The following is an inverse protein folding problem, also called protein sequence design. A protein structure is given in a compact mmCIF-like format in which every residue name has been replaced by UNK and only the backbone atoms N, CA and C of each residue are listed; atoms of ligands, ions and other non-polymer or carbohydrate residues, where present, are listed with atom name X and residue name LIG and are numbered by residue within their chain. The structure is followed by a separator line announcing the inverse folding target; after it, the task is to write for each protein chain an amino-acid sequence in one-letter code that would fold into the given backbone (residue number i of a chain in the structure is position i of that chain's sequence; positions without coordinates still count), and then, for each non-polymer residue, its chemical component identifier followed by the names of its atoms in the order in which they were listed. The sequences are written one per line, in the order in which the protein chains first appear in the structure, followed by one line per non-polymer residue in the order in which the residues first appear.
data_IF_578941793066
#
_entry.id   IF_578941793066
#
_cell.length_a   1.000
_cell.length_b   1.000
_cell.length_c   1.000
_cell.angle_alpha   90.00
_cell.angle_beta   90.00
_cell.angle_gamma   90.00
#
_symmetry.space_group_name_H-M   'P 1'
#
loop_
_entity.id
_entity.type
_entity.pdbx_description
1 polymer ?
#
# COMPACT_ATOMS: atom_id res chain seq x y z
N UNK A 1 -4.88 -0.36 17.06
CA UNK A 1 -5.60 -0.33 15.71
C UNK A 1 -4.73 -1.21 14.91
N UNK A 2 -5.15 -2.00 13.85
CA UNK A 2 -4.63 -2.76 12.85
C UNK A 2 -3.19 -2.75 13.04
N UNK A 3 -2.35 -1.26 12.38
CA UNK A 3 -0.79 -0.96 12.77
C UNK A 3 -0.20 -1.51 13.81
N UNK A 4 -1.14 -1.88 15.28
CA UNK A 4 -0.57 -2.04 16.70
C UNK A 4 -0.50 -3.53 16.29
N UNK A 5 -1.35 -3.95 15.84
CA UNK A 5 -1.85 -5.41 15.54
C UNK A 5 -0.61 -6.33 14.32
N UNK A 6 0.12 -5.58 14.09
CA UNK A 6 1.11 -5.73 13.06
C UNK A 6 1.37 -5.57 11.63
N UNK A 7 0.22 -4.52 11.05
CA UNK A 7 -0.01 -4.25 9.83
C UNK A 7 1.09 -3.33 9.60
N UNK A 8 2.10 -3.50 8.54
CA UNK A 8 3.24 -2.77 8.59
C UNK A 8 2.00 -1.48 7.13
N UNK A 9 1.53 -1.51 7.11
CA UNK A 9 0.62 -0.77 5.43
C UNK A 9 -0.43 -1.16 5.57
N UNK A 10 -1.31 -0.27 5.55
CA UNK A 10 -3.15 0.24 5.59
C UNK A 10 -3.20 1.39 4.26
N UNK A 11 -4.51 1.01 4.23
CA UNK A 11 -6.16 2.02 3.32
C UNK A 11 -6.57 1.75 5.20
N UNK A 12 -6.80 3.56 5.10
CA UNK A 12 -7.68 3.97 6.50
C UNK A 12 -7.29 3.80 7.64
N UNK A 13 -5.97 3.25 8.17
CA UNK A 13 -5.40 2.74 9.32
C UNK A 13 -6.50 3.87 10.78
N UNK A 14 -6.62 4.96 10.57
CA UNK A 14 -7.49 6.08 11.18
C UNK A 14 -9.07 5.68 11.33
N UNK A 15 -9.27 4.56 10.42
CA UNK A 15 -11.02 4.65 10.42
C UNK A 15 -11.93 5.44 9.90
N UNK A 16 -11.31 6.21 8.77
CA UNK A 16 -11.86 7.74 7.86
C UNK A 16 -12.81 7.36 6.87
N UNK A 17 -13.68 7.97 6.41
CA UNK A 17 -14.45 7.88 5.08
C UNK A 17 -12.83 8.13 4.02
N UNK A 18 -12.79 6.89 3.16
CA UNK A 18 -11.73 6.81 1.97
C UNK A 18 -12.47 6.86 0.74
N UNK A 19 -11.92 7.34 -0.02
CA UNK A 19 -12.01 7.12 -1.67
C UNK A 19 -12.90 5.54 -2.38
N UNK A 20 -13.26 4.90 -2.90
CA UNK A 20 -13.90 3.55 -2.62
C UNK A 20 -12.79 2.90 -4.13
N UNK A 21 -12.33 3.60 -4.38
CA UNK A 21 -11.38 3.19 -5.24
C UNK A 21 -9.55 2.95 -4.35
N UNK A 22 -9.49 3.91 -3.17
CA UNK A 22 -8.65 4.26 -2.89
C UNK A 22 -7.49 2.63 -2.33
N UNK A 23 -8.52 1.90 -1.88
CA UNK A 23 -7.97 0.57 -1.80
C UNK A 23 -7.66 -0.59 -2.82
N UNK A 24 -8.07 -0.35 -3.97
CA UNK A 24 -7.75 -0.87 -5.37
C UNK A 24 -6.68 -0.62 -5.92
N UNK A 25 -6.26 0.56 -5.38
CA UNK A 25 -4.83 1.55 -5.85
C UNK A 25 -3.64 1.15 -5.13
N UNK A 26 -4.30 0.59 -3.84
CA UNK A 26 -3.05 0.03 -2.77
C UNK A 26 -3.13 -1.42 -3.19
N UNK A 27 -3.86 -2.27 -3.75
CA UNK A 27 -3.94 -3.57 -4.02
C UNK A 27 -3.16 -3.61 -5.17
N UNK A 28 -3.31 -3.55 -6.40
CA UNK A 28 -2.84 -2.90 -7.26
C UNK A 28 -1.35 -1.97 -7.50
N UNK A 29 -0.74 -1.68 -6.49
CA UNK A 29 0.57 -1.12 -6.79
C UNK A 29 1.25 -2.45 -5.76
N UNK A 30 0.97 -3.10 -4.80
CA UNK A 30 1.67 -3.59 -4.02
C UNK A 30 1.80 -5.14 -4.63
N UNK A 31 0.69 -5.33 -5.39
CA UNK A 31 0.58 -6.69 -6.41
C UNK A 31 1.47 -6.35 -7.75
N UNK A 32 1.41 -5.36 -8.67
CA UNK A 32 2.31 -5.19 -9.93
C UNK A 32 4.02 -4.52 -9.29
N UNK A 33 3.73 -4.29 -7.69
CA UNK A 33 5.50 -4.16 -7.57
C UNK A 33 6.38 -5.10 -7.18
N UNK A 34 7.48 -5.36 -8.02
CA UNK A 34 8.91 -6.80 -8.08
C UNK A 34 9.26 -7.17 -6.39
N UNK A 35 8.57 -8.11 -6.16
CA UNK A 35 9.09 -8.46 -4.92
C UNK A 35 10.20 -7.99 -3.78
N UNK A 36 11.71 -7.92 -4.25
CA UNK A 36 12.68 -6.87 -4.03
C UNK A 36 12.35 -5.83 -3.76
N UNK A 37 11.36 -4.88 -4.20
CA UNK A 37 11.25 -3.54 -4.12
C UNK A 37 10.23 -3.35 -2.77
N UNK A 38 10.43 -2.11 -1.87
CA UNK A 38 9.35 -2.05 -1.22
C UNK A 38 8.40 -0.79 -2.00
N UNK A 39 7.41 -0.89 -1.53
CA UNK A 39 6.40 -0.04 -1.17
C UNK A 39 5.75 0.71 -0.10
N UNK A 40 6.33 2.34 -0.28
CA UNK A 40 5.55 3.11 0.88
C UNK A 40 4.41 3.56 0.74
N UNK A 41 3.68 4.12 1.86
CA UNK A 41 2.46 5.19 1.81
C UNK A 41 2.38 6.16 1.33
N UNK A 42 3.48 6.72 0.99
CA UNK A 42 4.00 8.17 0.85
C UNK A 42 3.89 7.98 -0.67
N UNK A 43 4.10 7.07 -1.27
CA UNK A 43 4.46 7.24 -2.73
C UNK A 43 2.97 6.42 -3.55
N UNK A 44 1.84 5.73 -2.65
CA UNK A 44 0.85 5.35 -2.89
C UNK A 44 -0.12 6.50 -2.54
N UNK A 45 -0.37 7.06 -1.33
CA UNK A 45 -0.93 7.84 -0.61
C UNK A 45 -1.24 9.06 -2.24
N UNK A 46 0.04 9.41 -2.84
CA UNK A 46 0.04 10.35 -4.45
C UNK A 46 -0.76 9.70 -4.97
N UNK A 47 -1.10 8.41 -5.45
CA UNK A 47 -2.19 7.95 -6.55
C UNK A 47 -3.56 7.99 -6.36
N UNK A 48 -3.95 7.67 -4.81
CA UNK A 48 -5.12 8.00 -4.03
C UNK A 48 -5.81 9.01 -3.97
N UNK A 49 -6.91 9.24 -3.91
CA UNK A 49 -7.95 10.56 -4.01
C UNK A 49 -7.90 11.08 -2.69
N UNK A 50 -7.80 10.35 -1.61
CA UNK A 50 -7.66 10.22 0.24
C UNK A 50 -6.71 11.09 0.69
N UNK A 51 -5.49 10.63 -0.15
CA UNK A 51 -4.36 11.10 -0.08
C UNK A 51 -3.31 10.41 1.20
N UNK A 52 -2.48 11.32 1.91
CA UNK A 52 -1.83 11.06 3.10
C UNK A 52 -2.74 10.87 4.42
N UNK A 53 -3.74 11.07 4.11
CA UNK A 53 -4.82 10.98 5.13
C UNK A 53 -5.67 9.68 5.37
N UNK A 54 -5.68 9.17 4.18
CA UNK A 54 -6.30 8.13 3.94
C UNK A 54 -5.67 6.63 3.73
N UNK A 55 -4.29 6.95 3.58
CA UNK A 55 -3.08 5.77 3.75
C UNK A 55 -2.06 6.08 4.74
N UNK A 56 -1.94 5.00 5.34
CA UNK A 56 -0.70 4.90 6.33
C UNK A 56 -0.17 3.42 6.22
N UNK A 57 1.16 3.31 7.46
CA UNK A 57 1.96 2.64 7.30
C UNK A 57 3.55 2.93 7.55
N UNK A 58 4.23 1.73 7.17
CA UNK A 58 5.87 2.35 7.42
C UNK A 58 6.10 1.79 5.45
N UNK A 59 6.10 0.34 5.33
CA UNK A 59 6.20 0.20 4.22
C UNK A 59 5.48 -1.86 3.43
N UNK A 60 5.39 -1.78 2.66
CA UNK A 60 5.36 -3.32 2.95
C UNK A 60 6.34 -3.88 1.46
N UNK A 61 6.92 -4.89 0.80
CA UNK A 61 7.45 -5.26 -0.04
C UNK A 61 6.48 -5.63 -1.46
N UNK A 62 6.60 -5.71 -2.63
CA UNK A 62 6.13 -6.08 -3.64
C UNK A 62 5.62 -7.33 -3.91
N UNK A 63 4.78 -8.15 -4.18
CA UNK A 63 4.25 -9.05 -4.85
C UNK A 63 4.69 -9.83 -6.00
N UNK A 64 5.09 -8.81 -6.91
CA UNK A 64 5.27 -9.42 -8.60
C UNK A 64 6.77 -10.43 -8.18
N UNK A 65 6.67 -11.56 -8.35
CA UNK A 65 8.10 -12.18 -8.61
C UNK A 65 8.55 -12.01 -10.38
N UNK A 66 9.48 -11.22 -10.54
CA UNK A 66 10.31 -10.98 -11.68
C UNK A 66 10.88 -12.49 -11.69
N UNK A 67 10.67 -13.45 -12.54
CA UNK A 67 11.87 -14.78 -12.66
C UNK A 67 13.09 -14.50 -13.10
N UNK A 68 14.22 -14.37 -12.69
CA UNK A 68 15.52 -14.35 -13.41
C UNK A 68 15.65 -14.86 -14.32
N UNK A 69 15.73 -15.13 -15.61
CA UNK A 69 16.56 -15.96 -16.51
C UNK A 69 17.44 -16.52 -15.91
N UNK A 70 17.93 -17.42 -15.38
CA UNK A 70 19.38 -17.88 -15.72
C UNK A 70 19.79 -18.15 -17.14
#
# INVERSE_FOLDING_TARGET
GIMEAGANFASSPGRILIHALDPAKVGDRVALTDSRVYVTPEKIARLTQSGVKGIGGIRTKGHYVVQSRR
#
